data_IF_832180606624
#
_entry.id   IF_832180606624
#
_cell.length_a   1.000
_cell.length_b   1.000
_cell.length_c   1.000
_cell.angle_alpha   90.00
_cell.angle_beta   90.00
_cell.angle_gamma   90.00
#
_symmetry.space_group_name_H-M   'P 1'
#
loop_
_entity.id
_entity.type
_entity.pdbx_description
1 polymer ?
#
# COMPACT_ATOMS: atom_id res chain seq x y z
N UNK A 1 11.08 5.75 73.31
CA UNK A 1 11.70 5.25 72.43
C UNK A 1 11.25 3.42 72.30
N UNK A 2 11.22 3.46 71.17
CA UNK A 2 11.20 3.26 69.80
C UNK A 2 10.63 2.13 68.95
N UNK A 3 9.04 2.45 68.86
CA UNK A 3 8.60 1.28 67.77
C UNK A 3 9.26 1.75 66.47
N UNK A 4 9.73 0.49 65.91
CA UNK A 4 10.08 0.26 64.17
C UNK A 4 9.72 -0.80 63.75
N UNK A 5 8.98 -1.07 62.84
CA UNK A 5 8.59 -1.55 61.53
C UNK A 5 7.13 -0.58 60.97
N UNK A 6 6.94 -0.47 60.15
CA UNK A 6 7.99 -0.79 58.76
C UNK A 6 8.09 0.68 57.45
N UNK A 7 9.12 0.70 56.50
CA UNK A 7 9.26 1.31 55.71
C UNK A 7 9.51 1.04 54.47
N UNK A 8 8.85 0.76 53.45
CA UNK A 8 8.58 0.95 51.91
C UNK A 8 8.80 -0.43 51.36
N UNK A 9 7.76 -1.12 51.28
CA UNK A 9 7.17 -2.41 49.80
C UNK A 9 6.10 -1.31 49.49
N UNK A 10 6.72 -0.77 48.37
CA UNK A 10 5.62 -0.59 47.38
C UNK A 10 6.28 0.57 46.48
N UNK A 11 7.14 0.20 45.43
CA UNK A 11 7.13 1.20 44.42
C UNK A 11 7.49 0.10 43.61
N UNK A 12 6.53 -0.53 42.85
CA UNK A 12 7.15 -1.36 41.69
C UNK A 12 5.67 -1.57 40.33
N UNK A 13 4.81 -0.02 40.61
CA UNK A 13 3.83 0.15 39.62
C UNK A 13 3.33 1.55 39.49
N UNK A 14 4.46 2.03 38.40
CA UNK A 14 4.24 3.49 37.61
C UNK A 14 4.92 3.06 36.54
N UNK A 15 6.02 2.54 36.00
CA UNK A 15 6.72 2.35 35.12
C UNK A 15 5.97 2.07 33.46
N UNK A 16 4.79 1.72 33.38
CA UNK A 16 4.58 1.40 32.42
C UNK A 16 3.78 2.48 31.33
N UNK A 17 3.95 3.94 31.90
CA UNK A 17 3.59 4.94 31.05
C UNK A 17 4.10 5.64 30.26
N UNK A 18 6.04 5.78 30.75
CA UNK A 18 6.96 6.88 30.20
C UNK A 18 7.16 6.79 28.81
N UNK A 19 6.86 5.43 28.11
CA UNK A 19 7.81 5.06 26.78
C UNK A 19 6.78 4.86 25.72
N UNK A 20 5.73 5.34 25.83
CA UNK A 20 4.17 5.20 24.71
C UNK A 20 4.17 6.23 23.82
N UNK A 21 3.99 7.64 24.58
CA UNK A 21 4.58 9.23 23.89
C UNK A 21 5.47 9.27 23.09
N UNK A 22 6.48 8.78 23.20
CA UNK A 22 7.67 9.12 22.64
C UNK A 22 7.55 8.04 20.97
N UNK A 23 6.42 7.08 21.11
CA UNK A 23 6.40 6.04 19.63
C UNK A 23 5.43 6.51 19.05
N UNK A 24 4.23 7.37 19.64
CA UNK A 24 3.35 7.91 18.91
C UNK A 24 3.41 8.75 17.93
N UNK A 25 4.18 9.62 18.07
CA UNK A 25 4.54 10.64 16.94
C UNK A 25 5.46 10.07 16.23
N UNK A 26 6.87 9.71 16.39
CA UNK A 26 7.18 9.30 15.52
C UNK A 26 6.92 7.67 14.80
N UNK A 27 5.80 7.00 15.09
CA UNK A 27 5.15 5.96 14.41
C UNK A 27 4.19 7.17 13.63
N UNK A 28 3.48 7.74 14.01
CA UNK A 28 2.72 8.92 12.84
C UNK A 28 3.48 9.10 11.81
N UNK A 29 4.50 9.95 11.78
CA UNK A 29 5.33 10.24 11.01
C UNK A 29 5.22 9.38 10.03
N UNK A 30 5.53 7.66 10.33
CA UNK A 30 6.21 6.71 9.31
C UNK A 30 5.14 6.34 8.67
N UNK A 31 4.01 6.59 9.27
CA UNK A 31 2.80 5.71 8.55
C UNK A 31 2.27 7.15 7.23
N UNK A 32 3.13 7.90 7.90
CA UNK A 32 2.02 9.47 7.18
C UNK A 32 3.28 10.21 5.52
N UNK A 33 4.17 8.83 5.28
CA UNK A 33 4.78 8.33 4.14
C UNK A 33 4.08 8.49 3.22
N UNK A 34 4.12 8.42 1.96
CA UNK A 34 3.08 8.38 0.62
C UNK A 34 3.24 6.86 0.22
N UNK A 35 4.43 6.76 0.56
CA UNK A 35 4.18 4.79 -0.09
C UNK A 35 3.33 4.00 1.26
N UNK A 36 3.12 4.38 2.55
CA UNK A 36 1.90 4.02 3.01
C UNK A 36 0.63 4.38 2.72
N UNK A 37 0.65 4.95 1.82
CA UNK A 37 -0.97 5.02 1.37
C UNK A 37 -1.91 3.19 1.60
N UNK A 38 -2.70 3.26 2.23
CA UNK A 38 -2.34 1.57 2.59
C UNK A 38 -4.02 1.19 1.82
N UNK A 39 -4.88 1.67 1.34
CA UNK A 39 -5.93 1.52 0.74
C UNK A 39 -5.39 1.61 -0.96
N UNK A 40 -5.55 0.68 -1.64
CA UNK A 40 -5.06 0.58 -2.94
C UNK A 40 -5.95 0.00 -4.06
N UNK A 41 -6.20 0.60 -5.16
CA UNK A 41 -6.72 -0.60 -6.02
C UNK A 41 -5.78 -0.75 -6.82
N UNK A 42 -5.42 -2.02 -7.15
CA UNK A 42 -4.46 -2.91 -7.75
C UNK A 42 -4.61 -2.92 -9.11
N UNK A 43 -4.22 -2.52 -10.16
CA UNK A 43 -4.17 -3.05 -11.56
C UNK A 43 -3.71 -4.65 -11.50
N UNK A 44 -4.98 -5.33 -12.14
CA UNK A 44 -4.51 -6.43 -13.21
C UNK A 44 -2.72 -6.41 -13.62
N UNK A 45 -2.15 -7.72 -13.42
CA UNK A 45 -0.74 -8.28 -14.32
C UNK A 45 0.38 -7.16 -13.88
N UNK A 46 0.64 -6.84 -12.62
CA UNK A 46 1.54 -5.52 -12.84
C UNK A 46 1.77 -4.48 -13.39
N UNK A 47 0.40 -3.75 -14.04
CA UNK A 47 0.92 -2.77 -14.52
C UNK A 47 1.06 -1.48 -13.71
N UNK A 48 2.33 -1.70 -13.48
CA UNK A 48 2.99 -0.75 -12.70
C UNK A 48 3.72 0.75 -13.71
N UNK A 49 3.69 0.28 -15.11
CA UNK A 49 3.84 0.85 -16.31
C UNK A 49 2.78 1.72 -16.79
N UNK A 50 2.32 3.07 -16.57
CA UNK A 50 2.00 3.80 -17.79
C UNK A 50 3.31 4.63 -18.76
N UNK A 51 2.76 4.87 -19.83
CA UNK A 51 1.95 4.43 -20.54
C UNK A 51 1.97 3.20 -21.02
N UNK A 52 0.62 2.50 -20.91
CA UNK A 52 0.33 0.86 -21.38
C UNK A 52 -0.32 0.60 -22.43
N UNK A 53 0.53 0.04 -23.70
CA UNK A 53 0.03 -0.12 -25.37
C UNK A 53 -0.85 -1.36 -24.85
N UNK A 54 -1.65 -1.39 -25.16
CA UNK A 54 -2.52 -3.06 -25.31
C UNK A 54 -3.10 -2.81 -26.81
N UNK A 55 -2.41 -4.17 -27.75
CA UNK A 55 -2.91 -4.61 -28.85
C UNK A 55 -3.98 -5.89 -28.72
N UNK A 56 -4.91 -6.02 -29.87
CA UNK A 56 -5.79 -7.36 -29.93
C UNK A 56 -6.56 -7.18 -28.04
N UNK A 57 -7.78 -8.07 -28.60
CA UNK A 57 -8.78 -8.28 -27.67
C UNK A 57 -8.46 -8.99 -26.67
N UNK A 58 -7.73 -8.04 -25.56
CA UNK A 58 -7.19 -8.38 -24.07
C UNK A 58 -8.54 -7.48 -23.25
N UNK A 59 -8.85 -8.28 -22.35
CA UNK A 59 -9.70 -7.72 -21.34
C UNK A 59 -9.39 -6.44 -20.87
N UNK A 60 -9.66 -5.11 -21.02
CA UNK A 60 -9.56 -3.91 -20.59
C UNK A 60 -10.50 -3.22 -19.37
N UNK A 61 -11.73 -4.34 -19.02
CA UNK A 61 -12.64 -3.82 -18.54
C UNK A 61 -12.24 -2.74 -17.36
N UNK A 62 -11.42 -3.56 -16.57
CA UNK A 62 -10.84 -2.60 -14.97
C UNK A 62 -9.77 -1.13 -15.64
N UNK A 63 -9.27 -1.61 -16.40
CA UNK A 63 -8.74 0.01 -17.33
C UNK A 63 -9.82 0.93 -17.66
N UNK A 64 -11.14 0.33 -18.36
CA UNK A 64 -11.79 1.30 -19.14
C UNK A 64 -12.38 1.90 -17.84
N UNK A 65 -13.06 1.18 -16.35
CA UNK A 65 -13.46 1.59 -15.21
C UNK A 65 -12.46 2.73 -14.83
N UNK A 66 -11.21 2.63 -14.70
CA UNK A 66 -9.92 4.21 -14.48
C UNK A 66 -10.41 5.12 -15.28
N UNK A 67 -10.46 4.84 -16.85
CA UNK A 67 -10.66 5.93 -17.87
C UNK A 67 -12.18 6.56 -17.26
N UNK A 68 -13.23 5.67 -16.99
CA UNK A 68 -14.55 6.23 -16.84
C UNK A 68 -13.98 7.17 -15.44
N UNK A 69 -13.43 7.00 -14.59
CA UNK A 69 -13.37 7.56 -12.97
C UNK A 69 -12.23 8.71 -13.73
N UNK A 70 -12.03 9.08 -14.86
CA UNK A 70 -10.86 10.18 -15.36
C UNK A 70 -9.22 10.11 -14.93
N UNK A 71 -9.20 8.84 -14.36
CA UNK A 71 -7.90 8.78 -14.17
C UNK A 71 -6.80 8.36 -15.22
N UNK A 72 -7.27 7.17 -16.26
CA UNK A 72 -6.53 7.30 -17.24
C UNK A 72 -7.50 7.68 -18.03
N UNK A 73 -6.67 8.23 -19.23
CA UNK A 73 -6.96 8.84 -20.95
C UNK A 73 -6.40 7.35 -21.78
N UNK A 74 -7.19 7.28 -22.91
CA UNK A 74 -6.69 6.23 -23.97
C UNK A 74 -6.66 6.96 -25.17
N UNK A 75 -5.80 6.30 -26.51
CA UNK A 75 -5.35 7.11 -27.53
C UNK A 75 -5.33 5.84 -28.60
N UNK A 76 -5.45 6.10 -29.53
CA UNK A 76 -5.28 5.26 -30.28
C UNK A 76 -3.58 4.75 -30.86
N UNK A 77 -3.20 4.21 -31.29
CA UNK A 77 -1.93 3.96 -31.75
C UNK A 77 -2.03 2.90 -32.61
N UNK A 78 -0.91 2.86 -33.52
CA UNK A 78 -1.14 1.90 -34.76
C UNK A 78 0.91 1.40 -34.34
N UNK A 79 1.14 0.13 -34.52
CA UNK A 79 1.94 -0.46 -35.07
C UNK A 79 2.45 -1.51 -35.86
N UNK A 80 3.62 -1.43 -36.38
CA UNK A 80 3.98 -2.53 -36.91
C UNK A 80 4.11 -3.90 -36.88
N UNK A 81 3.20 -4.83 -37.35
CA UNK A 81 3.51 -6.26 -36.67
C UNK A 81 3.78 -7.22 -38.15
N UNK A 82 5.07 -7.94 -37.21
CA UNK A 82 5.77 -8.72 -38.37
C UNK A 82 5.54 -10.36 -37.73
N UNK A 83 4.72 -11.27 -38.40
CA UNK A 83 4.19 -11.87 -38.18
C UNK A 83 5.26 -13.09 -38.37
N UNK A 84 5.61 -14.01 -36.98
CA UNK A 84 6.64 -14.98 -37.52
C UNK A 84 6.23 -16.45 -37.71
N UNK A 85 4.97 -16.27 -38.71
CA UNK A 85 4.74 -17.86 -39.20
C UNK A 85 4.52 -17.35 -40.80
N UNK A 86 5.01 -16.46 -41.49
CA UNK A 86 5.21 -16.16 -42.91
C UNK A 86 6.55 -16.15 -42.99
N UNK A 87 6.63 -17.10 -43.96
CA UNK A 87 7.64 -18.28 -44.57
C UNK A 87 9.11 -17.19 -44.51
N UNK A 88 10.12 -18.05 -44.25
CA UNK A 88 11.68 -16.84 -44.05
C UNK A 88 11.61 -16.87 -45.20
N UNK A 89 11.42 -17.55 -46.81
CA UNK A 89 11.94 -17.14 -47.93
C UNK A 89 10.85 -15.95 -48.53
N UNK A 90 9.91 -15.70 -47.69
CA UNK A 90 9.47 -14.58 -48.81
C UNK A 90 9.78 -12.74 -48.34
N UNK A 91 10.80 -12.61 -49.40
CA UNK A 91 11.36 -10.78 -48.93
C UNK A 91 10.78 -10.31 -50.20
N UNK A 92 10.29 -8.90 -49.99
CA UNK A 92 10.60 -7.79 -48.36
C UNK A 92 9.10 -8.61 -47.93
N UNK A 93 9.31 -8.72 -46.24
CA UNK A 93 8.09 -8.50 -45.35
C UNK A 93 7.89 -7.50 -45.07
N UNK A 94 6.37 -7.19 -45.71
CA UNK A 94 6.11 -6.15 -45.61
C UNK A 94 4.92 -6.37 -43.91
N UNK A 95 5.55 -5.19 -42.88
CA UNK A 95 5.13 -5.59 -41.65
C UNK A 95 3.43 -5.20 -41.94
N UNK A 96 2.37 -5.91 -41.01
CA UNK A 96 0.97 -5.55 -41.16
C UNK A 96 1.19 -4.13 -40.04
N UNK A 97 0.10 -3.50 -40.38
CA UNK A 97 -0.19 -2.31 -39.25
C UNK A 97 -1.54 -2.73 -39.00
N UNK A 98 -1.57 -2.69 -37.45
CA UNK A 98 -2.30 -3.15 -36.00
C UNK A 98 -2.67 -1.63 -35.85
N UNK A 99 -3.78 -2.25 -35.16
CA UNK A 99 -4.39 -1.03 -34.27
C UNK A 99 -4.33 -1.42 -32.94
N UNK A 100 -4.19 -0.63 -31.58
CA UNK A 100 -3.97 -0.79 -30.76
C UNK A 100 -4.65 0.90 -29.78
N UNK A 101 -4.91 0.43 -28.31
CA UNK A 101 -5.19 1.63 -27.77
C UNK A 101 -3.84 1.63 -26.59
N UNK A 102 -3.29 2.83 -26.43
CA UNK A 102 -2.50 3.33 -25.12
C UNK A 102 -3.23 4.14 -24.01
N UNK A 103 -3.30 3.33 -23.10
CA UNK A 103 -3.48 4.07 -21.67
C UNK A 103 -2.54 4.87 -21.18
N UNK A 104 -3.00 5.98 -20.84
CA UNK A 104 -1.97 7.24 -19.73
C UNK A 104 -2.70 7.79 -18.67
N UNK A 105 -2.07 7.68 -17.91
CA UNK A 105 -2.38 8.42 -16.81
C UNK A 105 -2.88 10.07 -17.07
N UNK A 106 -4.06 10.31 -16.20
CA UNK A 106 -4.03 12.14 -16.80
C UNK A 106 -3.64 12.69 -15.61
N UNK A 107 -3.82 14.15 -15.20
CA UNK A 107 -3.46 14.55 -14.42
C UNK A 107 -3.89 13.85 -12.69
N UNK A 108 -5.56 13.71 -12.88
CA UNK A 108 -5.85 13.13 -11.53
C UNK A 108 -5.42 12.09 -11.57
N UNK A 109 -5.29 10.95 -12.42
CA UNK A 109 -4.81 9.58 -12.21
C UNK A 109 -3.41 9.73 -11.36
N UNK A 110 -2.45 10.78 -12.13
CA UNK A 110 -1.10 10.93 -11.59
C UNK A 110 -1.27 11.34 -9.82
N UNK A 111 -2.46 11.74 -9.29
CA UNK A 111 -1.95 12.25 -7.91
C UNK A 111 -2.53 11.12 -7.11
N UNK A 112 -2.96 9.77 -7.31
CA UNK A 112 -3.23 8.03 -6.73
C UNK A 112 -2.32 7.57 -7.12
N UNK A 113 -1.80 7.84 -8.18
CA UNK A 113 -0.79 6.28 -9.18
C UNK A 113 0.24 6.08 -8.07
N UNK A 114 0.95 4.83 -7.88
CA UNK A 114 1.83 4.85 -6.89
C UNK A 114 2.15 3.74 -7.67
N UNK A 115 3.26 4.14 -9.04
CA UNK A 115 4.09 3.27 -9.94
C UNK A 115 4.81 2.37 -9.42
N UNK A 116 5.69 2.42 -8.33
CA UNK A 116 6.08 1.18 -7.82
C UNK A 116 5.26 -0.26 -6.68
N UNK A 117 3.58 0.00 -6.60
CA UNK A 117 2.64 -0.67 -6.28
C UNK A 117 1.90 -1.02 -7.38
N UNK A 118 1.68 -0.59 -8.64
CA UNK A 118 0.74 -0.37 -10.25
C UNK A 118 -0.51 -0.54 -10.06
N UNK A 119 -0.75 0.59 -8.82
CA UNK A 119 -2.19 1.29 -7.78
C UNK A 119 -2.28 1.98 -7.94
N UNK A 120 -3.73 2.63 -7.85
CA UNK A 120 -4.36 3.79 -7.24
C UNK A 120 -4.21 3.79 -6.00
N UNK A 121 -3.95 4.50 -5.69
CA UNK A 121 -3.84 4.57 -3.77
C UNK A 121 -3.98 5.93 -3.03
N UNK A 122 -5.24 6.09 -1.80
CA UNK A 122 -5.63 6.49 -1.47
C UNK A 122 -6.00 6.48 0.20
N UNK A 123 -6.45 7.61 0.66
CA UNK A 123 -7.00 7.06 2.86
C UNK A 123 -5.34 7.50 3.18
N UNK A 124 -5.58 8.52 3.98
CA UNK A 124 -4.22 8.89 4.89
C UNK A 124 -4.59 8.09 6.49
N UNK A 125 -3.47 7.22 7.04
CA UNK A 125 -3.58 6.24 7.90
C UNK A 125 -3.17 7.46 9.26
N UNK A 126 -4.36 7.35 9.81
CA UNK A 126 -4.34 8.45 11.81
C UNK A 126 -4.36 7.01 12.43
N UNK A 127 -2.84 7.47 13.19
CA UNK A 127 -2.73 6.66 14.87
C UNK A 127 -3.66 7.05 15.95
N UNK A 128 -4.48 5.96 15.98
CA UNK A 128 -5.21 6.48 17.43
C UNK A 128 -4.59 6.21 18.84
N UNK A 129 -4.20 4.66 18.92
CA UNK A 129 -3.41 4.73 20.44
C UNK A 129 -2.64 3.62 19.65
N UNK A 130 -1.27 3.56 20.44
CA UNK A 130 -0.45 2.33 20.86
C UNK A 130 -1.15 1.65 21.94
N UNK A 131 -0.79 0.11 21.79
CA UNK A 131 -1.76 -0.46 22.69
C UNK A 131 -0.63 -1.10 23.83
N UNK A 132 0.58 -1.98 22.96
CA UNK A 132 1.37 -2.63 23.38
C UNK A 132 2.79 -2.25 23.23
N UNK A 133 3.53 -2.64 23.92
CA UNK A 133 5.35 -2.19 23.56
C UNK A 133 5.97 -3.39 23.96
N UNK A 134 6.73 -3.68 23.28
CA UNK A 134 7.65 -5.64 23.42
C UNK A 134 8.81 -4.97 22.92
N UNK A 135 9.93 -5.27 24.11
CA UNK A 135 11.43 -5.39 23.29
C UNK A 135 11.68 -6.80 22.80
N UNK A 136 12.51 -6.58 21.54
CA UNK A 136 12.52 -7.79 21.09
C UNK A 136 14.05 -8.07 20.67
N UNK A 137 14.35 -9.27 20.23
CA UNK A 137 15.65 -9.25 19.21
C UNK A 137 15.42 -9.70 18.15
N UNK A 138 15.89 -9.29 17.03
CA UNK A 138 15.34 -9.28 15.47
C UNK A 138 16.91 -10.04 14.69
N UNK A 139 17.01 -11.39 14.27
CA UNK A 139 18.07 -11.82 13.44
C UNK A 139 17.48 -11.86 12.38
N UNK A 140 18.76 -11.39 11.79
CA UNK A 140 19.17 -11.60 9.93
C UNK A 140 19.24 -12.74 9.59
N UNK A 141 19.43 -12.48 8.33
CA UNK A 141 19.92 -14.27 7.46
C UNK A 141 21.49 -14.02 7.95
N UNK A 142 22.09 -13.00 8.10
CA UNK A 142 23.60 -12.91 8.48
C UNK A 142 24.09 -13.10 9.66
N UNK A 143 23.33 -13.72 10.50
CA UNK A 143 23.83 -13.81 12.11
C UNK A 143 23.94 -12.03 12.80
N UNK A 144 23.49 -11.44 12.33
CA UNK A 144 23.37 -10.04 13.16
C UNK A 144 22.09 -10.16 14.03
N UNK A 145 22.55 -9.89 15.36
CA UNK A 145 21.54 -10.07 15.99
C UNK A 145 20.89 -8.22 16.64
N UNK A 146 20.28 -7.95 16.07
CA UNK A 146 19.88 -6.39 16.78
C UNK A 146 18.78 -6.01 17.52
N UNK A 147 18.91 -5.44 18.73
CA UNK A 147 18.02 -4.93 19.16
C UNK A 147 16.44 -4.28 18.88
N UNK A 148 15.00 -4.34 19.03
CA UNK A 148 13.79 -3.08 18.96
C UNK A 148 13.25 -3.90 19.39
N UNK A 149 12.13 -3.17 19.12
CA UNK A 149 10.70 -3.01 19.61
C UNK A 149 9.15 -3.43 18.61
N UNK A 150 8.60 -4.55 19.06
CA UNK A 150 7.21 -4.81 18.30
C UNK A 150 6.65 -3.74 19.03
N UNK A 151 5.47 -2.88 18.39
CA UNK A 151 4.38 -1.83 18.46
C UNK A 151 3.54 -2.35 17.92
N UNK A 152 2.46 -2.93 19.11
CA UNK A 152 0.96 -3.31 18.78
C UNK A 152 -0.15 -1.77 18.62
N UNK A 153 -0.71 -1.21 17.46
CA UNK A 153 -1.46 0.26 17.20
C UNK A 153 -2.53 -0.18 16.71
N UNK A 154 -3.60 0.69 16.98
CA UNK A 154 -5.20 0.91 16.67
C UNK A 154 -5.12 2.12 15.47
N UNK A 155 -5.51 1.99 14.48
CA UNK A 155 -5.02 2.97 13.32
C UNK A 155 -6.79 3.22 12.74
N UNK A 156 -6.87 4.19 11.86
CA UNK A 156 -8.44 4.43 10.99
C UNK A 156 -7.87 5.27 9.86
N UNK A 157 -8.62 4.54 8.34
CA UNK A 157 -8.13 5.71 7.36
C UNK A 157 -9.15 7.06 7.76
N UNK A 158 -8.82 8.14 6.80
CA UNK A 158 -8.94 9.49 6.55
C UNK A 158 -9.03 9.87 5.43
N UNK A 159 -9.70 10.90 4.74
CA UNK A 159 -9.29 11.73 3.29
C UNK A 159 -9.50 10.22 2.72
N UNK A 160 -10.72 9.66 2.27
CA UNK A 160 -11.16 8.44 1.40
C UNK A 160 -11.84 9.32 0.38
N UNK A 161 -11.35 9.43 -0.62
CA UNK A 161 -12.15 10.27 -1.80
C UNK A 161 -13.23 9.52 -2.37
N UNK A 162 -14.14 9.93 -2.69
CA UNK A 162 -15.71 9.99 -2.99
C UNK A 162 -15.40 8.35 -4.38
N UNK A 163 -14.41 8.59 -5.59
CA UNK A 163 -14.07 8.19 -6.56
C UNK A 163 -14.18 6.77 -5.43
N UNK A 164 -13.34 6.39 -4.57
CA UNK A 164 -13.00 5.52 -4.26
C UNK A 164 -14.38 4.04 -3.36
N UNK A 165 -15.49 5.05 -3.38
CA UNK A 165 -16.93 4.53 -2.77
C UNK A 165 -17.15 3.95 -4.11
N UNK A 166 -16.90 4.51 -5.21
CA UNK A 166 -17.94 4.00 -6.16
C UNK A 166 -18.16 2.30 -6.66
N UNK A 167 -19.07 2.07 -6.75
CA UNK A 167 -19.95 0.27 -6.70
C UNK A 167 -19.71 -0.43 -7.58
N UNK A 168 -19.12 0.02 -9.17
CA UNK A 168 -18.32 -0.56 -10.16
C UNK A 168 -17.27 -1.20 -9.94
N UNK A 169 -16.60 -0.71 -8.76
CA UNK A 169 -15.26 -1.24 -8.31
C UNK A 169 -15.41 -2.18 -7.66
N UNK A 170 -16.81 -2.60 -7.46
CA UNK A 170 -16.92 -3.83 -6.17
C UNK A 170 -17.05 -5.04 -6.91
N UNK A 171 -17.22 -4.97 -8.58
CA UNK A 171 -17.19 -5.73 -9.18
C UNK A 171 -15.89 -6.57 -9.63
N UNK A 172 -14.46 -5.81 -9.17
CA UNK A 172 -13.30 -6.31 -9.69
C UNK A 172 -12.63 -6.42 -8.16
N UNK A 173 -12.99 -5.91 -7.48
CA UNK A 173 -12.21 -6.25 -5.69
C UNK A 173 -12.84 -6.48 -4.60
N UNK A 174 -12.49 -7.32 -4.40
CA UNK A 174 -12.46 -7.56 -2.72
C UNK A 174 -12.34 -6.44 -1.35
N UNK A 175 -12.89 -5.44 -0.91
CA UNK A 175 -12.42 -4.47 -0.11
C UNK A 175 -13.19 -4.73 1.13
N UNK A 176 -12.56 -3.89 2.33
CA UNK A 176 -13.36 -3.10 3.82
C UNK A 176 -14.25 -2.17 3.24
N UNK A 177 -15.17 -2.22 4.44
CA UNK A 177 -16.30 -0.88 4.59
C UNK A 177 -14.88 0.46 4.59
N UNK A 178 -15.16 1.28 3.70
CA UNK A 178 -13.95 2.50 3.74
C UNK A 178 -14.85 3.36 4.63
N UNK A 179 -15.56 2.87 5.73
CA UNK A 179 -15.77 4.31 6.84
C UNK A 179 -14.75 4.91 7.56
N UNK A 180 -14.26 6.06 7.99
CA UNK A 180 -13.57 6.39 8.76
C UNK A 180 -13.21 5.72 10.49
N UNK A 181 -14.63 5.14 10.82
CA UNK A 181 -14.90 4.76 11.92
C UNK A 181 -14.61 3.70 12.62
N UNK A 182 -13.98 2.63 11.36
CA UNK A 182 -13.46 1.08 11.50
C UNK A 182 -11.62 1.28 12.15
N UNK A 183 -11.58 0.92 13.38
CA UNK A 183 -10.40 0.86 13.64
C UNK A 183 -10.17 -0.52 13.47
N UNK A 184 -8.76 -0.68 12.81
CA UNK A 184 -7.99 -1.57 12.13
C UNK A 184 -6.65 -1.86 13.40
N UNK A 185 -6.43 -2.88 13.67
CA UNK A 185 -5.62 -2.93 14.23
C UNK A 185 -3.70 -3.70 13.69
N UNK A 186 -2.93 -3.26 13.86
CA UNK A 186 -1.14 -3.50 13.22
C UNK A 186 -0.33 -3.83 14.19
N UNK A 187 0.56 -4.82 13.68
CA UNK A 187 1.86 -4.52 14.60
C UNK A 187 3.44 -3.74 13.96
N UNK A 188 3.99 -3.12 14.44
CA UNK A 188 5.00 -2.28 13.53
C UNK A 188 6.32 -2.93 14.26
N UNK A 189 7.48 -2.76 13.53
CA UNK A 189 9.00 -3.13 13.98
C UNK A 189 9.20 -2.06 14.17
N UNK A 190 9.80 -1.86 15.40
CA UNK A 190 11.26 -0.44 15.24
C UNK A 190 12.12 -1.05 15.63
N UNK A 191 13.43 -0.37 14.64
CA UNK A 191 14.79 -0.84 14.44
C UNK A 191 15.46 -0.33 15.47
N UNK A 192 16.08 0.02 16.27
CA UNK A 192 16.58 0.65 17.45
C UNK A 192 18.28 1.40 16.34
N UNK A 193 18.79 0.36 16.02
CA UNK A 193 20.10 0.80 15.08
C UNK A 193 19.88 2.05 13.81
N UNK A 194 18.67 1.75 13.28
CA UNK A 194 18.30 2.53 12.02
C UNK A 194 17.18 3.32 12.29
N UNK A 195 16.86 3.29 13.80
CA UNK A 195 16.12 4.02 14.01
C UNK A 195 14.32 4.38 13.05
N UNK A 196 14.68 3.63 12.88
CA UNK A 196 13.38 3.34 11.81
C UNK A 196 12.23 2.65 11.70
N UNK A 197 11.18 2.51 10.95
CA UNK A 197 9.98 1.14 11.68
C UNK A 197 9.41 0.70 10.20
N UNK A 198 9.31 -0.56 10.44
CA UNK A 198 8.21 -1.55 9.80
C UNK A 198 7.02 -1.35 10.28
N UNK A 199 6.39 -0.13 9.14
CA UNK A 199 4.66 -0.26 9.96
C UNK A 199 4.09 -1.56 10.15
N UNK A 200 4.15 -2.65 9.31
CA UNK A 200 3.66 -3.94 9.31
C UNK A 200 2.34 -3.86 8.48
N UNK A 201 1.71 -2.52 8.23
CA UNK A 201 0.08 -2.23 7.09
C UNK A 201 0.75 -3.10 5.78
N UNK A 202 1.67 -2.96 4.86
CA UNK A 202 1.90 -3.18 3.93
C UNK A 202 1.59 -5.21 3.98
N UNK A 203 1.95 -5.73 5.17
CA UNK A 203 1.35 -7.00 5.28
C UNK A 203 -0.73 -7.32 5.24
N UNK A 204 -1.25 -6.17 5.56
CA UNK A 204 -2.76 -6.38 5.39
C UNK A 204 -3.18 -5.58 4.24
N UNK A 205 -3.24 -6.90 3.55
CA UNK A 205 -4.49 -6.47 1.96
C UNK A 205 -5.69 -5.79 2.32
N UNK A 206 -5.90 -4.98 2.61
CA UNK A 206 -7.30 -4.73 2.61
C UNK A 206 -8.32 -4.13 2.09
N UNK A 207 -7.43 -4.11 0.77
CA UNK A 207 -8.45 -4.51 -0.89
C UNK A 207 -7.71 -5.00 -1.46
N UNK A 208 -8.14 -6.49 -1.98
CA UNK A 208 -7.20 -7.39 -3.35
C UNK A 208 -8.65 -7.40 -4.06
N UNK A 209 -7.69 -7.79 -5.73
CA UNK A 209 -8.43 -8.12 -6.66
C UNK A 209 -9.25 -9.69 -6.13
N UNK A 210 -10.40 -9.81 -7.15
CA UNK A 210 -11.29 -10.96 -7.36
C UNK A 210 -10.60 -11.62 -7.99
N UNK A 211 -9.99 -12.87 -7.63
CA UNK A 211 -9.47 -14.35 -8.81
C UNK A 211 -11.13 -14.45 -9.34
#
# INVERSE_FOLDING_TARGET
>A
MNLKYPLITTFSLLLFGCNNVDYKQSLQEALSREDNRALCYFLPNNQNIFPKDVFFDKQTEILDLFVDLKFLKTKNITAKYYNANTDITDLPRSPTEIEGLRYQLTEEGKKYFIGSKGAFCFGNIILDKIDETQSVKIEYTNNQVESGKWIDYYYHYTNIPVWAQDKRLEQYYKRISLNNEILFEARATYFNSQKNYNTGIKKTKLITLKH
#
